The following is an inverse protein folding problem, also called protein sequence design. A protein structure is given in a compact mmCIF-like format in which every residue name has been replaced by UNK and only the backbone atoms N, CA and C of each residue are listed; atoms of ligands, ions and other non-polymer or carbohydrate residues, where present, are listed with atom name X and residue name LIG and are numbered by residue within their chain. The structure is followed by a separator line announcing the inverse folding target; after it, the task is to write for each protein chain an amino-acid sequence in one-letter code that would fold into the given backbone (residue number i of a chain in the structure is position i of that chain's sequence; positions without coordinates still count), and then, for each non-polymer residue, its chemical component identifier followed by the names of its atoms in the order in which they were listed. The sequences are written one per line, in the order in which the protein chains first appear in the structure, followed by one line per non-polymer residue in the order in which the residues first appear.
data_IF_172557971310
#
_entry.id   IF_172557971310
#
_cell.length_a   1.000
_cell.length_b   1.000
_cell.length_c   1.000
_cell.angle_alpha   90.00
_cell.angle_beta   90.00
_cell.angle_gamma   90.00
#
_symmetry.space_group_name_H-M   'P 1'
#
loop_
_entity.id
_entity.type
_entity.pdbx_description
1 polymer ?
#
# COMPACT_ATOMS: atom_id res chain seq x y z
N UNK A 1 -69.99 18.42 -0.02
CA UNK A 1 -69.10 17.34 0.87
C UNK A 1 -70.12 17.05 2.06
N UNK A 2 -69.65 15.35 2.65
CA UNK A 2 -69.46 15.28 3.72
C UNK A 2 -67.97 15.55 4.49
N UNK A 3 -67.87 15.73 5.47
CA UNK A 3 -67.07 16.23 6.48
C UNK A 3 -67.29 15.16 7.82
N UNK A 4 -65.78 15.11 8.28
CA UNK A 4 -65.76 14.65 9.49
C UNK A 4 -65.28 15.10 10.63
N UNK A 5 -65.19 14.65 12.19
CA UNK A 5 -63.75 15.42 13.20
C UNK A 5 -62.77 14.64 13.11
N UNK A 6 -61.95 15.18 13.97
CA UNK A 6 -60.74 14.81 13.93
C UNK A 6 -60.95 13.38 15.07
N UNK A 7 -61.72 13.13 15.58
CA UNK A 7 -62.12 11.91 16.28
C UNK A 7 -63.01 10.70 15.17
N UNK A 8 -63.77 11.03 14.51
CA UNK A 8 -64.08 10.23 13.61
C UNK A 8 -62.90 9.56 12.72
N UNK A 9 -61.92 10.60 12.04
CA UNK A 9 -60.70 10.59 11.10
C UNK A 9 -59.46 9.68 11.97
N UNK A 10 -59.32 9.73 13.54
CA UNK A 10 -58.49 8.74 13.97
C UNK A 10 -59.31 7.60 13.87
N UNK A 11 -60.28 7.37 14.76
CA UNK A 11 -61.08 6.03 14.04
C UNK A 11 -60.97 5.44 13.06
N UNK A 12 -61.09 6.02 11.80
CA UNK A 12 -60.99 6.03 10.85
C UNK A 12 -59.66 5.21 9.99
N UNK A 13 -59.09 6.25 10.66
CA UNK A 13 -57.53 6.08 10.10
C UNK A 13 -56.57 5.25 11.18
N UNK A 14 -57.18 4.29 12.17
CA UNK A 14 -56.17 3.65 13.22
C UNK A 14 -55.26 4.59 13.81
N UNK A 15 -55.20 5.72 13.73
CA UNK A 15 -54.56 6.54 14.92
C UNK A 15 -54.95 7.35 15.95
N UNK A 16 -54.00 7.50 16.55
CA UNK A 16 -54.43 8.37 18.37
C UNK A 16 -55.01 9.99 17.20
N UNK A 17 -55.58 10.34 17.99
CA UNK A 17 -56.57 11.73 17.72
C UNK A 17 -55.31 12.73 17.89
N UNK A 18 -54.41 12.50 19.19
CA UNK A 18 -53.40 13.23 18.74
C UNK A 18 -52.05 13.53 17.70
N UNK A 19 -52.30 12.22 17.28
CA UNK A 19 -51.77 12.18 15.40
C UNK A 19 -52.61 12.68 14.65
N UNK A 20 -53.83 13.00 14.17
CA UNK A 20 -54.30 13.46 13.81
C UNK A 20 -54.49 14.95 13.69
N UNK A 21 -54.07 15.30 14.62
CA UNK A 21 -54.57 17.28 14.89
C UNK A 21 -53.03 17.62 14.72
N UNK A 22 -51.81 16.57 15.04
CA UNK A 22 -50.35 16.88 14.43
C UNK A 22 -50.42 17.29 13.23
N UNK A 23 -51.01 15.95 12.41
CA UNK A 23 -51.35 16.42 10.76
C UNK A 23 -51.93 16.94 9.81
N UNK A 24 -53.22 17.35 10.93
CA UNK A 24 -53.79 18.74 10.55
C UNK A 24 -52.78 19.95 10.51
N UNK A 25 -52.45 20.17 12.08
CA UNK A 25 -51.22 21.38 12.21
C UNK A 25 -50.47 21.76 11.44
N UNK A 26 -49.93 20.88 10.70
CA UNK A 26 -48.61 20.97 10.17
C UNK A 26 -49.19 20.45 7.76
N UNK A 27 -50.32 21.04 8.08
CA UNK A 27 -50.96 21.00 6.67
C UNK A 27 -50.42 19.42 5.58
N UNK A 28 -50.16 18.56 6.36
CA UNK A 28 -49.66 17.06 5.67
C UNK A 28 -50.81 16.64 5.10
N UNK A 29 -52.18 17.42 4.47
CA UNK A 29 -53.30 16.74 4.28
C UNK A 29 -53.93 17.99 3.38
N UNK A 30 -54.19 17.56 2.25
CA UNK A 30 -54.25 18.78 1.25
C UNK A 30 -56.28 18.75 1.69
N UNK A 31 -56.80 19.74 1.24
CA UNK A 31 -58.10 19.82 1.42
C UNK A 31 -59.08 20.34 3.12
N UNK A 32 -57.96 20.41 3.72
CA UNK A 32 -58.23 20.86 5.22
C UNK A 32 -58.64 22.05 5.76
N UNK A 33 -59.87 22.87 6.29
CA UNK A 33 -59.74 23.93 6.53
C UNK A 33 -60.26 24.25 8.22
N UNK A 34 -59.83 25.36 8.75
CA UNK A 34 -59.74 25.29 9.78
C UNK A 34 -60.63 26.23 10.54
N UNK A 35 -62.18 25.59 10.94
CA UNK A 35 -63.46 26.63 11.33
C UNK A 35 -63.06 27.05 12.95
N UNK A 36 -62.84 28.17 13.50
CA UNK A 36 -62.68 28.45 14.58
C UNK A 36 -61.50 27.41 15.37
N UNK A 37 -62.19 26.74 15.98
CA UNK A 37 -61.15 25.90 17.19
C UNK A 37 -61.08 24.59 16.38
N UNK A 38 -62.35 24.14 15.91
CA UNK A 38 -62.29 22.66 14.62
C UNK A 38 -61.74 22.55 13.55
N UNK A 39 -61.22 21.10 13.11
CA UNK A 39 -60.97 20.88 11.90
C UNK A 39 -61.90 20.47 11.27
N UNK A 40 -61.93 20.49 10.18
CA UNK A 40 -62.76 20.38 8.94
C UNK A 40 -62.03 19.14 7.93
N UNK A 41 -62.25 18.26 8.17
CA UNK A 41 -61.61 17.00 7.29
C UNK A 41 -62.60 16.61 6.50
N UNK A 42 -62.53 16.41 5.05
CA UNK A 42 -62.94 15.59 4.32
C UNK A 42 -63.44 14.26 4.36
N UNK A 43 -64.37 14.08 4.33
CA UNK A 43 -64.41 12.22 4.62
C UNK A 43 -64.10 11.96 4.12
N UNK A 44 -64.35 12.09 2.39
CA UNK A 44 -63.38 10.82 1.33
C UNK A 44 -61.80 10.92 1.62
N UNK A 45 -61.17 11.78 2.40
CA UNK A 45 -60.13 11.80 2.32
C UNK A 45 -59.50 10.47 3.16
N UNK A 46 -58.62 9.59 2.58
CA UNK A 46 -57.32 8.58 3.21
C UNK A 46 -56.67 8.49 4.39
N UNK A 47 -56.17 7.84 4.71
CA UNK A 47 -54.77 7.80 6.11
C UNK A 47 -53.60 9.03 5.80
N UNK A 48 -53.33 10.11 5.78
CA UNK A 48 -52.18 10.24 4.65
C UNK A 48 -50.80 9.46 5.06
N UNK A 49 -49.59 9.10 3.69
CA UNK A 49 -48.60 8.58 4.09
C UNK A 49 -47.93 8.97 5.18
N UNK A 50 -47.53 7.91 6.06
CA UNK A 50 -46.82 8.55 6.72
C UNK A 50 -45.47 8.70 6.59
N UNK A 51 -44.46 9.65 6.81
CA UNK A 51 -43.43 9.78 6.41
C UNK A 51 -42.33 9.40 6.53
N UNK A 52 -42.54 9.26 7.53
CA UNK A 52 -41.30 8.45 8.87
C UNK A 52 -40.97 6.65 8.50
N UNK A 53 -41.43 6.33 7.55
CA UNK A 53 -41.25 5.01 6.58
C UNK A 53 -40.83 5.56 5.34
N UNK A 54 -39.45 5.81 5.15
CA UNK A 54 -39.17 5.88 4.20
C UNK A 54 -38.63 4.97 3.06
N UNK A 55 -39.81 3.78 2.93
CA UNK A 55 -39.66 2.91 1.50
C UNK A 55 -39.49 3.86 0.54
N UNK A 56 -38.74 4.57 -0.28
CA UNK A 56 -38.49 5.04 -1.09
C UNK A 56 -39.30 4.71 -2.28
N UNK A 57 -40.65 4.61 -1.94
CA UNK A 57 -41.16 4.82 -4.11
C UNK A 57 -41.42 6.45 -4.46
N UNK A 58 -40.62 6.21 -5.31
CA UNK A 58 -41.39 6.90 -6.42
C UNK A 58 -39.99 8.44 -6.02
N UNK A 59 -39.14 9.02 -6.49
CA UNK A 59 -39.03 9.84 -7.26
C UNK A 59 -38.52 9.54 -8.91
N UNK A 60 -39.94 8.99 -9.84
CA UNK A 60 -39.89 9.40 -11.24
C UNK A 60 -39.83 10.65 -11.60
N UNK A 61 -38.32 10.91 -12.11
CA UNK A 61 -38.25 11.85 -13.17
C UNK A 61 -37.01 12.73 -12.96
N UNK A 62 -35.88 11.71 -13.48
CA UNK A 62 -35.06 11.92 -14.37
C UNK A 62 -33.67 11.10 -14.37
N UNK A 63 -33.65 9.55 -14.02
CA UNK A 63 -32.31 9.05 -14.17
C UNK A 63 -32.92 7.43 -13.72
N UNK A 64 -33.94 6.90 -14.78
CA UNK A 64 -34.54 5.79 -15.01
C UNK A 64 -33.50 5.06 -16.04
N UNK A 65 -32.54 5.39 -16.70
CA UNK A 65 -31.57 4.54 -17.53
C UNK A 65 -31.33 3.37 -15.93
N UNK A 66 -31.70 1.84 -16.51
CA UNK A 66 -30.92 1.20 -15.58
C UNK A 66 -29.53 1.19 -15.60
N UNK A 67 -28.61 1.19 -14.32
CA UNK A 67 -27.41 1.47 -14.26
C UNK A 67 -27.22 0.10 -15.52
N UNK A 68 -26.46 0.57 -16.87
CA UNK A 68 -25.73 -0.29 -17.25
C UNK A 68 -24.94 -0.85 -16.27
N UNK A 69 -25.16 -2.15 -16.90
CA UNK A 69 -23.75 -3.22 -15.86
C UNK A 69 -22.51 -2.19 -16.03
N UNK A 70 -21.18 -2.42 -15.34
CA UNK A 70 -20.08 -1.84 -15.50
C UNK A 70 -19.06 -2.65 -16.51
N UNK A 71 -19.34 -4.24 -17.03
CA UNK A 71 -19.51 -4.55 -18.00
C UNK A 71 -19.74 -4.26 -19.19
N UNK A 72 -21.00 -3.27 -19.51
CA UNK A 72 -21.45 -2.86 -20.95
C UNK A 72 -21.06 -1.25 -20.87
N UNK A 73 -20.64 -0.74 -19.39
CA UNK A 73 -20.91 0.52 -19.75
C UNK A 73 -19.39 0.59 -19.81
N UNK A 74 -18.30 0.38 -20.75
CA UNK A 74 -17.00 0.52 -21.38
C UNK A 74 -16.43 1.63 -20.83
N UNK A 75 -17.13 2.99 -21.09
CA UNK A 75 -16.68 4.34 -21.16
C UNK A 75 -16.37 4.73 -20.04
N UNK A 76 -17.28 4.57 -19.27
CA UNK A 76 -17.22 4.74 -17.59
C UNK A 76 -16.06 3.55 -16.89
N UNK A 77 -16.71 2.62 -17.23
CA UNK A 77 -15.62 1.51 -16.30
C UNK A 77 -14.32 2.23 -17.10
N UNK A 78 -13.84 2.37 -18.08
CA UNK A 78 -12.26 2.51 -18.55
C UNK A 78 -11.97 4.04 -17.72
N UNK A 79 -13.18 4.99 -17.65
CA UNK A 79 -12.90 6.27 -17.12
C UNK A 79 -11.82 5.92 -15.41
N UNK A 80 -13.07 5.09 -14.93
CA UNK A 80 -12.95 4.62 -13.51
C UNK A 80 -11.60 3.70 -13.21
N UNK A 81 -11.29 3.30 -13.95
CA UNK A 81 -9.71 2.81 -14.13
C UNK A 81 -8.63 3.35 -14.09
N UNK A 82 -8.91 4.61 -14.75
CA UNK A 82 -8.36 5.40 -15.45
C UNK A 82 -7.87 6.18 -14.56
N UNK A 83 -8.35 6.70 -13.82
CA UNK A 83 -8.16 8.11 -12.57
C UNK A 83 -8.35 7.15 -10.93
N UNK A 84 -8.17 5.71 -11.17
CA UNK A 84 -8.44 5.06 -9.86
C UNK A 84 -6.75 5.53 -9.09
N UNK A 85 -6.62 5.18 -7.70
CA UNK A 85 -5.30 5.83 -7.42
C UNK A 85 -4.43 5.02 -6.85
N UNK A 86 -4.22 3.44 -7.38
CA UNK A 86 -3.64 2.47 -7.11
C UNK A 86 -3.25 1.73 -8.65
N UNK A 87 -2.86 1.30 -8.52
CA UNK A 87 -1.65 0.52 -10.06
C UNK A 87 -2.94 -0.20 -10.16
N UNK A 88 -3.69 -0.67 -11.49
CA UNK A 88 -4.77 -1.53 -11.57
C UNK A 88 -4.38 -2.20 -13.07
N UNK A 89 -4.19 -3.47 -13.30
CA UNK A 89 -4.63 -4.40 -14.18
C UNK A 89 -6.30 -5.22 -14.27
N UNK A 90 -6.33 -5.01 -16.03
CA UNK A 90 -7.86 -5.66 -16.06
C UNK A 90 -7.31 -6.68 -17.21
N UNK A 91 -8.37 -7.65 -17.22
CA UNK A 91 -7.45 -9.15 -17.76
C UNK A 91 -9.11 -9.17 -18.91
N UNK A 92 -8.87 -9.56 -20.21
CA UNK A 92 -9.88 -10.65 -20.87
C UNK A 92 -10.25 -12.04 -19.96
N UNK A 93 -11.06 -12.56 -20.13
CA UNK A 93 -11.26 -13.92 -19.99
C UNK A 93 -9.99 -14.92 -20.47
N UNK A 94 -9.66 -14.85 -21.32
CA UNK A 94 -8.51 -15.98 -21.71
C UNK A 94 -7.10 -15.36 -21.07
N UNK A 95 -6.98 -14.49 -19.93
CA UNK A 95 -5.69 -13.67 -19.41
C UNK A 95 -4.75 -12.71 -20.08
N UNK A 96 -5.55 -12.45 -21.50
CA UNK A 96 -4.90 -11.34 -21.92
C UNK A 96 -4.93 -10.25 -21.01
N UNK A 97 -3.69 -8.94 -21.00
CA UNK A 97 -3.88 -7.78 -20.44
C UNK A 97 -4.67 -6.65 -21.60
N UNK A 98 -5.33 -6.43 -21.65
CA UNK A 98 -6.41 -5.45 -22.16
C UNK A 98 -6.44 -4.18 -21.91
N UNK A 99 -6.23 -3.44 -20.51
CA UNK A 99 -6.33 -2.28 -19.80
C UNK A 99 -5.31 -1.88 -18.47
N UNK A 100 -4.48 -0.88 -18.29
CA UNK A 100 -4.23 -0.44 -17.17
C UNK A 100 -4.16 1.14 -16.82
N UNK A 101 -4.16 1.81 -16.10
CA UNK A 101 -4.27 2.86 -15.60
C UNK A 101 -2.61 3.32 -15.44
N UNK A 102 -2.56 4.89 -15.13
CA UNK A 102 -1.47 5.81 -15.45
C UNK A 102 -0.59 5.62 -13.85
N UNK A 103 -1.59 5.20 -13.12
CA UNK A 103 -0.68 5.06 -11.60
C UNK A 103 0.35 3.43 -11.92
N UNK A 104 -0.24 2.47 -12.34
CA UNK A 104 0.36 1.41 -12.62
C UNK A 104 2.00 1.76 -13.69
N UNK A 105 2.15 3.07 -14.87
CA UNK A 105 3.15 3.11 -15.20
C UNK A 105 4.11 3.73 -14.33
N UNK A 106 3.46 4.70 -13.66
CA UNK A 106 4.16 5.41 -12.66
C UNK A 106 5.16 4.60 -11.66
N UNK A 107 4.34 3.74 -11.04
CA UNK A 107 4.64 3.26 -9.98
C UNK A 107 5.87 2.08 -10.28
N UNK A 108 5.76 1.41 -11.91
CA UNK A 108 6.16 0.62 -12.06
C UNK A 108 7.70 1.24 -13.50
N UNK A 109 7.20 2.49 -13.44
CA UNK A 109 8.63 2.52 -14.23
C UNK A 109 8.26 2.28 -15.86
N UNK A 110 6.88 2.13 -16.42
CA UNK A 110 7.13 1.78 -17.32
C UNK A 110 6.55 3.13 -18.63
N UNK A 111 7.47 3.25 -19.99
CA UNK A 111 7.55 4.23 -20.87
C UNK A 111 5.76 4.65 -20.73
N UNK A 112 4.87 3.49 -21.06
CA UNK A 112 3.91 3.87 -21.91
C UNK A 112 3.10 2.09 -21.78
N UNK A 113 1.62 2.36 -22.02
CA UNK A 113 0.69 1.47 -21.93
C UNK A 113 1.13 0.20 -22.95
N UNK A 114 1.28 0.81 -24.25
CA UNK A 114 1.76 -0.37 -25.67
C UNK A 114 2.62 -1.44 -25.51
N UNK A 115 3.32 -0.92 -24.29
CA UNK A 115 4.40 -1.68 -24.13
C UNK A 115 3.80 -3.15 -23.08
N UNK A 116 2.81 -3.40 -22.54
CA UNK A 116 2.07 -3.96 -21.76
C UNK A 116 0.70 -4.61 -22.12
N UNK A 117 -0.13 -3.52 -22.85
CA UNK A 117 -1.47 -4.50 -23.38
C UNK A 117 -1.15 -4.92 -24.25
N UNK A 118 -2.04 -6.01 -24.04
CA UNK A 118 -1.94 -7.24 -25.29
C UNK A 118 -0.62 -8.16 -25.33
N UNK A 119 0.59 -8.15 -24.71
CA UNK A 119 2.00 -8.27 -24.69
C UNK A 119 2.07 -9.40 -23.85
N UNK A 120 1.27 -9.77 -22.79
CA UNK A 120 1.09 -10.30 -21.87
C UNK A 120 0.08 -11.48 -21.08
N UNK A 121 -0.28 -12.91 -21.33
CA UNK A 121 -1.39 -13.26 -21.09
C UNK A 121 -0.82 -13.69 -19.58
N UNK A 122 -1.64 -13.09 -18.41
CA UNK A 122 -1.53 -13.35 -16.84
C UNK A 122 -1.46 -15.14 -16.60
N UNK A 123 -2.19 -15.88 -16.97
CA UNK A 123 -2.46 -17.13 -16.97
C UNK A 123 -1.30 -18.17 -17.30
N UNK A 124 -0.46 -17.79 -18.36
CA UNK A 124 0.48 -18.35 -19.31
C UNK A 124 1.96 -17.81 -18.79
N UNK A 125 1.92 -16.65 -17.66
CA UNK A 125 2.74 -16.09 -17.69
C UNK A 125 3.66 -16.60 -16.75
N UNK A 126 5.49 -16.67 -17.02
CA UNK A 126 6.06 -17.52 -16.26
C UNK A 126 6.39 -16.77 -14.81
N UNK A 127 6.55 -15.87 -15.12
CA UNK A 127 6.69 -15.22 -13.96
C UNK A 127 5.89 -15.21 -12.61
N UNK A 128 4.66 -15.74 -13.06
CA UNK A 128 4.00 -15.81 -11.72
C UNK A 128 3.78 -17.23 -11.29
N UNK A 129 4.92 -18.43 -11.62
CA UNK A 129 5.72 -19.67 -11.30
C UNK A 129 6.67 -19.59 -10.32
N UNK A 130 7.36 -18.39 -10.51
CA UNK A 130 8.68 -17.52 -9.46
C UNK A 130 7.86 -16.93 -8.47
N UNK A 131 6.78 -16.73 -8.27
CA UNK A 131 5.46 -16.19 -7.30
C UNK A 131 5.08 -17.96 -6.63
N UNK A 132 5.36 -18.39 -7.25
CA UNK A 132 4.34 -19.77 -6.32
C UNK A 132 3.70 -20.66 -6.81
N UNK A 133 3.79 -22.17 -6.60
CA UNK A 133 2.43 -22.40 -6.69
C UNK A 133 1.20 -22.04 -6.74
N UNK A 134 0.94 -21.63 -5.48
CA UNK A 134 -0.23 -21.41 -4.94
C UNK A 134 -0.48 -20.36 -5.44
N UNK A 135 0.23 -19.35 -5.81
CA UNK A 135 -0.15 -18.06 -6.34
C UNK A 135 -0.82 -18.33 -7.67
N UNK A 136 -0.31 -18.94 -8.15
CA UNK A 136 -0.70 -19.85 -9.70
C UNK A 136 -1.90 -19.60 -9.62
N UNK A 137 -2.45 -20.81 -8.94
CA UNK A 137 -3.75 -21.84 -8.28
C UNK A 137 -4.81 -20.76 -7.84
N UNK A 138 -4.49 -19.62 -7.14
CA UNK A 138 -5.39 -18.04 -6.69
C UNK A 138 -5.59 -17.43 -8.19
N UNK A 139 -5.08 -17.05 -8.75
CA UNK A 139 -4.55 -16.25 -9.55
C UNK A 139 -6.10 -17.10 -10.66
N UNK A 140 -5.67 -18.23 -11.26
CA UNK A 140 -6.86 -19.74 -11.92
C UNK A 140 -8.11 -19.02 -11.05
N UNK A 141 -8.43 -19.36 -9.98
CA UNK A 141 -9.77 -19.12 -9.09
C UNK A 141 -9.89 -18.20 -9.70
N UNK A 142 -9.85 -16.55 -9.69
CA UNK A 142 -10.09 -15.28 -9.92
C UNK A 142 -10.66 -15.50 -11.91
N UNK A 143 -10.16 -16.19 -12.70
CA UNK A 143 -10.64 -16.37 -13.83
C UNK A 143 -11.80 -17.54 -13.55
N UNK A 144 -11.74 -18.15 -12.58
CA UNK A 144 -13.42 -18.95 -12.48
C UNK A 144 -14.31 -18.53 -12.08
N UNK A 145 -14.22 -17.14 -11.57
CA UNK A 145 -15.45 -16.25 -10.82
C UNK A 145 -15.23 -16.12 -9.00
N UNK A 146 -13.99 -15.99 -8.81
CA UNK A 146 -14.05 -15.82 -7.16
C UNK A 146 -12.89 -14.73 -6.94
N UNK A 147 -13.41 -13.85 -5.92
CA UNK A 147 -12.49 -13.28 -5.68
C UNK A 147 -11.67 -13.56 -4.68
N UNK A 148 -10.26 -13.34 -4.91
CA UNK A 148 -8.83 -13.67 -4.38
C UNK A 148 -8.19 -12.32 -3.90
N UNK A 149 -7.11 -12.75 -2.87
CA UNK A 149 -6.52 -11.71 -2.24
C UNK A 149 -5.25 -12.22 -1.69
N UNK A 150 -3.89 -11.58 -2.26
CA UNK A 150 -2.55 -11.66 -2.06
C UNK A 150 -1.97 -11.10 -1.07
N UNK A 151 -1.15 -11.73 -0.10
CA UNK A 151 0.03 -10.68 0.71
C UNK A 151 0.98 -10.80 0.77
N UNK A 152 1.79 -9.75 0.84
CA UNK A 152 3.13 -10.02 1.02
C UNK A 152 3.50 -10.29 -0.25
N UNK A 153 3.20 -10.29 -1.56
CA UNK A 153 4.05 -10.85 -2.51
C UNK A 153 5.38 -9.79 -3.05
N UNK A 154 6.19 -10.47 -3.26
CA UNK A 154 7.62 -10.09 -2.65
C UNK A 154 7.82 -9.38 -4.85
N UNK A 155 7.97 -8.56 -5.15
CA UNK A 155 8.42 -7.74 -6.44
C UNK A 155 9.86 -7.34 -6.84
N UNK A 156 10.62 -8.31 -7.01
CA UNK A 156 12.29 -7.56 -7.35
C UNK A 156 11.69 -6.32 -8.63
N UNK A 157 12.16 -5.27 -8.41
CA UNK A 157 11.68 -4.31 -8.95
C UNK A 157 12.41 -4.20 -10.46
N UNK A 158 13.92 -4.96 -10.18
CA UNK A 158 14.30 -5.06 -11.26
C UNK A 158 14.00 -6.26 -12.39
N UNK A 159 13.41 -7.26 -11.98
CA UNK A 159 13.10 -8.20 -12.99
C UNK A 159 11.82 -7.57 -13.69
N UNK A 160 10.70 -6.76 -13.11
CA UNK A 160 9.79 -5.72 -13.30
C UNK A 160 10.72 -4.67 -14.90
N UNK A 161 11.76 -4.18 -14.33
CA UNK A 161 12.30 -2.83 -15.11
C UNK A 161 12.94 -3.84 -16.78
N UNK A 162 13.72 -5.60 -16.67
CA UNK A 162 13.94 -5.80 -17.42
C UNK A 162 13.26 -6.37 -18.44
N UNK A 163 11.66 -6.75 -17.81
CA UNK A 163 11.01 -6.95 -18.88
C UNK A 163 9.83 -6.35 -19.55
N UNK A 164 10.13 -4.88 -19.54
CA UNK A 164 10.01 -3.77 -20.06
C UNK A 164 11.22 -3.02 -20.77
N UNK A 165 12.16 -4.07 -21.39
CA UNK A 165 13.34 -3.49 -21.39
C UNK A 165 14.08 -2.18 -20.89
N UNK A 166 13.85 -2.07 -19.94
CA UNK A 166 14.76 -1.15 -19.45
C UNK A 166 15.84 -1.31 -18.86
N UNK A 167 17.67 -0.51 -18.90
CA UNK A 167 18.26 -0.87 -18.86
C UNK A 167 18.74 -0.37 -17.38
N UNK A 168 17.82 0.33 -16.33
CA UNK A 168 18.07 0.91 -15.43
C UNK A 168 18.28 -0.71 -14.00
N UNK A 169 19.45 0.05 -13.48
CA UNK A 169 19.60 -1.49 -12.58
C UNK A 169 19.42 -0.81 -11.17
N UNK A 170 18.37 -1.38 -10.60
CA UNK A 170 17.87 -1.42 -9.24
C UNK A 170 17.50 -2.53 -8.31
N UNK A 171 17.82 -2.18 -7.12
CA UNK A 171 17.62 -3.15 -6.46
C UNK A 171 16.30 -3.11 -5.84
N UNK A 172 15.57 -2.20 -5.54
CA UNK A 172 14.61 -2.10 -4.82
C UNK A 172 13.39 -3.63 -4.72
N UNK A 173 12.74 -3.44 -4.02
CA UNK A 173 12.12 -4.76 -3.23
C UNK A 173 10.48 -3.89 -3.03
N UNK A 174 9.51 -4.51 -3.69
CA UNK A 174 8.35 -3.90 -3.56
C UNK A 174 7.41 -4.77 -3.20
N UNK A 175 6.58 -4.88 -1.72
CA UNK A 175 6.17 -5.90 -1.42
C UNK A 175 4.41 -5.26 -1.48
N UNK A 176 3.65 -6.27 -2.70
CA UNK A 176 2.59 -5.77 -2.88
C UNK A 176 1.29 -7.22 -2.01
N UNK A 177 0.20 -6.30 -1.91
CA UNK A 177 -0.61 -6.65 -1.70
C UNK A 177 -1.53 -7.35 -3.26
N UNK A 178 -1.74 -8.06 -3.62
CA UNK A 178 -3.07 -7.69 -5.07
C UNK A 178 -4.38 -8.39 -4.43
N UNK A 179 -5.24 -7.64 -5.18
CA UNK A 179 -6.48 -7.93 -4.89
C UNK A 179 -7.49 -8.18 -6.86
N UNK A 180 -7.49 -9.41 -6.40
CA UNK A 180 -8.35 -9.78 -7.94
C UNK A 180 -9.94 -10.30 -7.58
N UNK A 181 -10.67 -9.93 -8.61
CA UNK A 181 -11.77 -9.60 -8.54
C UNK A 181 -12.63 -9.90 -10.53
N UNK A 182 -13.38 -10.56 -10.33
CA UNK A 182 -14.29 -11.00 -11.66
C UNK A 182 -15.34 -9.90 -11.83
N UNK A 183 -15.49 -9.15 -12.72
CA UNK A 183 -16.54 -8.89 -13.26
C UNK A 183 -17.37 -9.43 -14.01
N UNK A 184 -18.42 -9.36 -14.19
CA UNK A 184 -19.84 -10.71 -14.89
C UNK A 184 -20.50 -9.07 -16.20
N UNK A 185 -20.88 -9.95 -16.94
CA UNK A 185 -22.01 -9.66 -17.92
C UNK A 185 -23.49 -9.43 -17.45
N UNK A 186 -24.35 -9.08 -17.62
CA UNK A 186 -25.65 -9.49 -16.95
C UNK A 186 -26.26 -10.82 -17.25
N UNK A 187 -25.68 -11.33 -18.31
CA UNK A 187 -26.04 -13.18 -18.52
C UNK A 187 -24.77 -14.11 -17.62
N UNK A 188 -24.39 -13.16 -16.29
CA UNK A 188 -22.98 -14.06 -15.90
C UNK A 188 -22.21 -14.21 -16.37
N UNK A 189 -22.08 -14.00 -17.81
CA UNK A 189 -20.23 -14.67 -18.18
C UNK A 189 -19.29 -13.61 -17.73
N UNK A 190 -18.55 -14.18 -17.87
CA UNK A 190 -17.25 -13.16 -17.27
C UNK A 190 -16.91 -12.29 -18.27
N UNK A 191 -17.05 -11.09 -17.68
CA UNK A 191 -16.70 -9.90 -18.72
C UNK A 191 -14.75 -9.66 -18.84
N UNK A 192 -14.63 -9.39 -17.91
CA UNK A 192 -12.85 -9.36 -17.06
C UNK A 192 -12.81 -9.57 -15.86
N UNK A 193 -11.56 -9.68 -15.45
CA UNK A 193 -10.73 -9.59 -14.04
C UNK A 193 -10.18 -8.63 -14.04
N UNK A 194 -10.14 -8.36 -12.44
CA UNK A 194 -9.34 -6.89 -12.28
C UNK A 194 -8.42 -7.58 -11.44
N UNK A 195 -7.08 -6.94 -11.45
CA UNK A 195 -6.20 -6.57 -10.44
C UNK A 195 -5.57 -5.34 -9.87
N UNK A 196 -6.06 -5.63 -8.36
CA UNK A 196 -5.63 -3.92 -8.00
C UNK A 196 -4.71 -4.24 -6.77
N UNK A 197 -3.29 -3.58 -7.02
CA UNK A 197 -1.93 -3.68 -6.85
C UNK A 197 -2.04 -2.58 -5.35
N UNK A 198 -1.60 -3.02 -4.02
CA UNK A 198 -1.72 -1.99 -3.13
C UNK A 198 0.11 -2.62 -2.77
N UNK A 199 0.63 -1.35 -2.64
CA UNK A 199 2.17 -1.24 -2.11
C UNK A 199 2.20 -1.61 -0.30
N UNK A 200 2.55 -2.32 0.00
CA UNK A 200 2.67 -3.05 1.26
C UNK A 200 3.94 -1.95 2.00
N UNK A 201 4.69 -2.84 1.28
CA UNK A 201 6.40 -1.82 1.34
C UNK A 201 7.21 -1.66 0.42
N UNK A 202 8.05 -0.53 0.20
CA UNK A 202 8.71 -0.47 -0.60
C UNK A 202 10.21 -0.50 0.34
N UNK A 203 12.15 -1.22 -0.31
CA UNK A 203 12.58 -1.19 0.14
C UNK A 203 14.22 -0.59 -0.57
N UNK A 204 13.60 0.89 -0.73
CA UNK A 204 14.99 1.28 -1.49
C UNK A 204 16.18 1.03 -1.19
N UNK A 205 17.20 0.97 -2.31
CA UNK A 205 18.72 0.78 -2.25
C UNK A 205 19.12 2.11 -0.99
N UNK A 206 18.13 3.23 -0.99
CA UNK A 206 18.98 4.12 0.18
C UNK A 206 18.72 4.12 1.40
N UNK A 207 17.19 3.09 1.35
CA UNK A 207 16.92 2.54 2.92
C UNK A 207 17.37 1.28 3.29
N UNK A 208 18.18 0.92 2.49
CA UNK A 208 18.76 -0.46 2.79
C UNK A 208 20.16 0.31 2.90
N UNK A 209 20.50 1.24 2.20
CA UNK A 209 21.62 1.43 3.05
C UNK A 209 21.91 2.45 4.16
N UNK A 210 20.88 2.86 4.92
CA UNK A 210 20.85 3.51 6.21
C UNK A 210 20.58 2.12 7.14
N UNK A 211 19.89 1.58 6.91
CA UNK A 211 19.98 -0.29 7.69
C UNK A 211 21.37 -0.88 7.90
N UNK A 212 22.02 -1.07 6.67
CA UNK A 212 22.98 -1.80 6.98
C UNK A 212 24.15 -0.44 7.62
N UNK A 213 24.15 1.09 7.27
CA UNK A 213 25.19 1.51 8.24
C UNK A 213 24.47 1.48 9.80
N UNK A 214 23.65 1.21 10.09
CA UNK A 214 23.27 1.17 11.15
C UNK A 214 23.20 -0.31 11.88
N UNK A 215 23.29 -1.16 11.10
CA UNK A 215 23.53 -2.23 11.60
C UNK A 215 25.60 -2.56 12.15
N UNK A 216 26.49 -1.85 10.95
CA UNK A 216 27.30 -2.01 11.04
C UNK A 216 28.05 -1.10 12.71
N UNK A 217 27.10 -0.29 12.95
CA UNK A 217 27.34 0.95 14.12
C UNK A 217 26.79 -0.08 15.23
N UNK A 218 25.69 -1.04 15.07
CA UNK A 218 25.34 -1.46 16.37
C UNK A 218 26.13 -3.04 16.61
N UNK A 219 26.88 -3.58 15.43
CA UNK A 219 27.48 -5.00 15.82
C UNK A 219 29.15 -4.18 15.50
N UNK A 220 30.10 -3.22 15.49
CA UNK A 220 30.96 -2.87 15.33
C UNK A 220 31.85 -3.34 16.45
N UNK A 221 31.71 -4.25 17.67
CA UNK A 221 32.40 -4.72 18.47
C UNK A 221 32.83 -6.39 17.70
N UNK A 222 31.88 -6.86 17.41
CA UNK A 222 32.22 -8.24 16.68
C UNK A 222 32.80 -8.08 15.48
N UNK A 223 33.23 -9.27 14.59
CA UNK A 223 34.24 -10.00 13.78
C UNK A 223 33.26 -9.10 12.51
N UNK A 224 34.45 -8.77 11.49
CA UNK A 224 33.32 -8.18 10.40
C UNK A 224 33.00 -9.32 9.62
N UNK A 225 32.09 -9.61 9.55
CA UNK A 225 30.88 -10.69 8.38
C UNK A 225 30.15 -9.49 7.45
N UNK A 226 30.55 -9.65 6.16
CA UNK A 226 30.33 -9.01 4.70
C UNK A 226 29.09 -9.70 4.94
N UNK A 227 28.56 -10.71 4.61
CA UNK A 227 27.83 -11.82 4.46
C UNK A 227 26.33 -11.53 5.09
N UNK A 228 26.58 -11.12 6.32
CA UNK A 228 25.31 -11.31 8.02
C UNK A 228 25.11 -9.75 7.32
N UNK A 229 25.93 -8.50 7.18
CA UNK A 229 25.78 -7.13 6.86
C UNK A 229 24.57 -7.16 5.93
N UNK A 230 25.14 -7.59 4.25
CA UNK A 230 24.32 -8.40 3.17
C UNK A 230 23.02 -8.52 3.75
N UNK A 231 22.83 -9.92 4.35
CA UNK A 231 21.74 -10.44 4.36
C UNK A 231 20.38 -9.94 5.35
N UNK A 232 21.12 -8.63 6.20
CA UNK A 232 19.89 -7.66 7.02
C UNK A 232 19.47 -7.11 6.37
N UNK A 233 19.76 -6.79 4.82
CA UNK A 233 19.38 -6.00 4.22
C UNK A 233 19.10 -6.78 2.97
N UNK A 234 18.58 -7.76 2.88
CA UNK A 234 18.35 -8.52 1.73
C UNK A 234 19.13 -8.37 0.73
N UNK A 235 20.55 -8.55 0.51
CA UNK A 235 21.57 -8.64 -0.18
C UNK A 235 22.22 -9.30 -0.78
N UNK A 236 22.50 -10.21 -2.15
CA UNK A 236 23.95 -10.42 -1.79
C UNK A 236 25.05 -9.77 -1.39
N UNK A 237 25.79 -10.76 -1.31
CA UNK A 237 27.61 -10.17 -1.09
C UNK A 237 27.80 -9.41 -1.84
N UNK A 238 27.87 -9.33 -3.10
CA UNK A 238 28.37 -9.00 -4.51
C UNK A 238 27.71 -7.65 -4.64
N UNK A 239 26.37 -7.67 -4.38
CA UNK A 239 25.79 -6.80 -4.66
C UNK A 239 25.84 -5.50 -3.85
N UNK A 240 25.73 -5.87 -2.20
CA UNK A 240 25.88 -4.83 -1.23
C UNK A 240 27.16 -4.52 -1.07
N UNK A 241 28.01 -4.82 -1.53
CA UNK A 241 29.44 -4.24 -1.59
C UNK A 241 29.68 -3.19 -2.66
N UNK A 242 29.07 -3.58 -3.73
CA UNK A 242 28.96 -2.77 -4.97
C UNK A 242 28.13 -1.19 -4.55
N UNK A 243 26.67 -1.53 -3.82
CA UNK A 243 26.29 -0.38 -4.13
C UNK A 243 26.66 0.24 -2.65
N UNK A 244 27.46 -0.12 -1.51
CA UNK A 244 27.81 0.71 -0.54
C UNK A 244 28.68 1.34 -0.73
N UNK A 245 29.69 0.53 -1.72
CA UNK A 245 30.60 1.51 -2.46
C UNK A 245 30.42 2.77 -3.28
N UNK A 246 29.53 2.29 -3.90
CA UNK A 246 28.46 3.73 -4.74
C UNK A 246 27.82 4.86 -4.14
N UNK A 247 27.59 4.36 -3.10
CA UNK A 247 26.75 5.39 -2.39
C UNK A 247 27.88 6.07 -1.16
N UNK A 248 28.72 5.48 -0.39
CA UNK A 248 29.66 6.22 0.48
C UNK A 248 30.67 6.09 -0.06
N UNK A 249 31.34 5.94 -0.95
CA UNK A 249 32.85 6.08 -1.92
C UNK A 249 33.38 5.56 -0.98
N UNK A 250 33.48 4.43 -0.14
CA UNK A 250 34.07 3.37 0.70
C UNK A 250 34.05 2.29 0.74
N UNK A 251 34.19 1.06 0.83
CA UNK A 251 33.76 -0.26 1.44
C UNK A 251 33.29 -0.53 2.13
N UNK A 252 32.15 -1.37 2.62
CA UNK A 252 31.87 -2.01 4.04
C UNK A 252 33.18 -1.78 5.08
N UNK A 253 34.01 -3.02 4.71
CA UNK A 253 34.99 -3.15 5.70
C UNK A 253 35.89 -1.58 6.03
N UNK A 254 36.30 -1.20 5.06
CA UNK A 254 36.54 0.60 5.40
C UNK A 254 35.84 1.34 6.01
N UNK A 255 34.70 1.54 6.18
CA UNK A 255 33.80 2.21 6.83
C UNK A 255 33.33 1.56 8.43
N UNK A 256 33.19 -0.08 8.26
CA UNK A 256 33.57 -0.62 9.70
C UNK A 256 34.89 -0.21 10.47
N UNK A 257 35.89 -0.45 9.57
CA UNK A 257 37.18 0.15 10.58
C UNK A 257 37.32 1.91 10.59
N UNK A 258 36.58 2.33 10.09
CA UNK A 258 36.70 3.77 10.55
C UNK A 258 35.84 3.96 11.72
N UNK A 259 34.25 3.11 11.88
CA UNK A 259 34.21 3.31 12.95
C UNK A 259 34.72 2.44 14.78
N UNK A 260 35.70 1.53 14.48
CA UNK A 260 36.40 0.80 15.07
C UNK A 260 37.36 2.10 15.68
N UNK A 261 38.10 2.74 14.66
CA UNK A 261 39.34 3.72 14.84
C UNK A 261 38.59 4.85 15.89
N UNK A 262 37.57 5.17 15.70
CA UNK A 262 36.75 6.43 16.39
C UNK A 262 36.56 5.76 17.94
N UNK A 263 36.01 4.56 17.68
CA UNK A 263 36.04 4.57 19.34
C UNK A 263 37.40 3.83 20.04
N UNK A 264 38.74 3.26 19.16
CA UNK A 264 39.93 3.12 19.84
C UNK A 264 40.32 4.64 20.25
N UNK A 265 40.25 5.51 19.25
CA UNK A 265 40.47 6.81 19.45
C UNK A 265 40.15 7.54 20.91
N UNK A 266 38.34 7.23 21.31
CA UNK A 266 38.36 7.53 22.47
C UNK A 266 38.70 6.97 23.60
N UNK A 267 38.53 5.52 23.64
CA UNK A 267 38.94 4.52 24.54
C UNK A 267 40.49 5.02 24.73
N UNK A 268 41.06 5.39 24.11
CA UNK A 268 42.76 5.37 24.35
C UNK A 268 42.63 6.86 25.16
N UNK A 269 41.55 7.89 25.19
CA UNK A 269 41.71 8.89 26.37
C UNK A 269 41.39 8.62 27.81
N UNK A 270 41.11 7.28 27.70
CA UNK A 270 40.85 6.83 29.38
C UNK A 270 42.33 6.30 30.09
N UNK A 271 42.33 6.89 31.00
CA UNK A 271 44.24 6.74 31.65
C UNK A 271 43.84 5.71 32.49
N UNK A 272 43.27 5.10 32.77
CA UNK A 272 42.68 4.06 33.46
C UNK A 272 43.10 2.63 33.27
N UNK A 273 43.21 2.38 31.85
CA UNK A 273 43.61 1.45 30.62
C UNK A 273 45.03 1.61 30.51
N UNK A 274 45.21 0.46 30.19
CA UNK A 274 46.47 0.52 29.51
C UNK A 274 46.46 0.20 27.93
N UNK A 275 47.28 0.54 27.09
CA UNK A 275 47.19 0.82 25.73
C UNK A 275 46.45 -0.89 25.22
N UNK A 276 46.76 -2.31 25.59
CA UNK A 276 46.03 -3.22 25.75
C UNK A 276 44.95 -3.21 25.70
N UNK A 277 44.59 -2.91 26.82
CA UNK A 277 43.04 -2.51 27.42
C UNK A 277 42.08 -1.90 26.58
N UNK A 278 42.63 -1.04 26.29
CA UNK A 278 42.08 -0.51 25.30
C UNK A 278 41.44 -0.87 23.79
N UNK A 279 42.67 -1.55 23.08
CA UNK A 279 42.31 -2.24 21.76
C UNK A 279 41.38 -3.52 22.77
N UNK A 280 41.71 -4.54 23.60
CA UNK A 280 40.70 -5.52 24.13
C UNK A 280 39.03 -4.75 24.33
N UNK A 281 39.09 -3.67 25.15
CA UNK A 281 37.44 -3.09 24.74
C UNK A 281 36.75 -2.87 23.79
N UNK A 282 37.54 -2.81 22.56
CA UNK A 282 37.22 -2.23 21.12
C UNK A 282 37.06 -3.66 20.37
N UNK A 283 37.76 -4.70 20.90
CA UNK A 283 37.56 -6.23 20.17
C UNK A 283 38.15 -6.45 19.44
N UNK A 284 39.49 -6.01 20.09
CA UNK A 284 41.10 -6.15 19.16
C UNK A 284 42.02 -6.35 20.03
N UNK A 285 42.82 -7.24 19.51
CA UNK A 285 43.85 -7.80 19.63
C UNK A 285 44.96 -6.70 19.45
N UNK A 286 45.69 -6.05 21.06
CA UNK A 286 47.02 -5.21 20.58
C UNK A 286 47.90 -5.62 19.95
N UNK A 287 48.21 -5.95 18.86
CA UNK A 287 49.34 -6.11 18.01
C UNK A 287 49.73 -5.88 17.15
N UNK A 288 51.22 -5.89 16.05
CA UNK A 288 51.55 -4.77 15.52
C UNK A 288 50.90 -4.52 14.24
N UNK A 289 50.30 -5.16 13.79
CA UNK A 289 49.03 -4.87 12.51
C UNK A 289 48.24 -4.09 12.97
N UNK A 290 47.32 -4.21 14.16
CA UNK A 290 46.19 -3.26 14.66
C UNK A 290 46.92 -1.90 15.03
N UNK A 291 48.07 -1.84 15.27
CA UNK A 291 48.85 -0.99 15.54
C UNK A 291 49.50 -0.01 14.40
N UNK A 292 49.65 -0.75 13.10
CA UNK A 292 50.14 -0.13 12.17
C UNK A 292 48.59 0.49 11.34
N UNK A 293 47.58 -0.11 11.36
CA UNK A 293 46.05 -0.10 10.86
C UNK A 293 45.52 1.34 11.65
N UNK A 294 46.09 1.62 12.60
CA UNK A 294 46.03 2.67 13.40
C UNK A 294 46.75 3.54 13.17
N UNK A 295 48.19 3.86 13.05
CA UNK A 295 48.85 5.10 12.53
C UNK A 295 48.53 5.21 10.91
N UNK A 296 48.59 4.72 10.52
CA UNK A 296 47.68 4.84 8.83
C UNK A 296 46.84 5.33 9.10
N UNK A 297 45.84 4.99 9.85
CA UNK A 297 44.47 6.10 9.55
C UNK A 297 44.64 6.93 10.34
N UNK A 298 45.37 7.09 11.53
CA UNK A 298 45.28 8.65 12.57
C UNK A 298 46.64 9.20 12.46
N UNK A 299 47.93 8.63 11.62
CA UNK A 299 49.25 9.34 11.81
C UNK A 299 49.40 9.49 12.61
N UNK A 300 49.32 8.69 13.70
CA UNK A 300 50.36 8.74 15.23
C UNK A 300 49.96 6.97 15.79
N UNK A 301 50.69 7.18 16.27
CA UNK A 301 50.62 5.01 17.22
C UNK A 301 49.81 5.57 18.47
N UNK A 302 49.55 4.12 18.64
CA UNK A 302 48.27 4.69 19.88
C UNK A 302 48.76 5.27 21.00
N UNK A 303 50.37 4.86 21.29
CA UNK A 303 50.91 5.59 22.52
C UNK A 303 50.86 7.08 22.35
N UNK A 304 51.80 7.25 20.85
CA UNK A 304 52.13 8.98 20.74
C UNK A 304 50.68 9.56 20.71
N UNK A 305 49.50 9.11 19.90
CA UNK A 305 48.05 9.60 20.33
C UNK A 305 47.79 9.85 21.52
N UNK A 306 47.89 9.06 22.68
CA UNK A 306 47.38 9.04 24.19
C UNK A 306 48.19 9.75 24.75
N UNK A 307 49.40 9.79 24.34
CA UNK A 307 50.45 10.92 24.90
C UNK A 307 49.69 12.69 24.35
N UNK A 308 50.13 12.74 23.33
CA UNK A 308 49.02 14.00 22.71
C UNK A 308 47.85 14.48 23.44
N UNK A 309 47.41 13.83 23.60
CA UNK A 309 45.79 13.85 24.13
C UNK A 309 45.91 14.48 25.96
N UNK A 310 46.98 13.72 26.11
CA UNK A 310 47.13 13.89 27.72
C UNK A 310 47.76 15.40 28.02
N UNK A 311 48.54 16.08 27.15
CA UNK A 311 49.36 17.05 27.44
C UNK A 311 47.87 18.54 27.13
N UNK A 312 46.89 18.37 26.97
CA UNK A 312 45.92 19.23 26.91
C UNK A 312 44.66 19.49 27.82
#
# INVERSE_FOLDING_TARGET
MEYMTVQEAAKKWGISVRRVQYLCNHKTIRGITKLGKFWIIPRELGKPKDSRYKLNEEKQNDSNQPMQSLGENIEVFSKIIEFFPYPIHVYAPDGTMILTNEECLRVMHIPSKDKIIGKFNVLQDPIIDEWGEDTRRQIIRSFQGEFVQFQGLVMPIQNILRRFESNEVCSDISIQNIICFPIFHNDSQLAYVVHVFITARIYTDEEKMSKAKKYIEEHWIEEFDLSRIAQSVNLSKYHFSRLFKKETSITPFNYYQDIKIAKLKDTLCDRGLSISEAFSACGLDYNGNYAKVFKNRVGLTPSQYRKMIGQK
#
